data_IF_846083954986
#
_entry.id   IF_846083954986
#
_cell.length_a   1.000
_cell.length_b   1.000
_cell.length_c   1.000
_cell.angle_alpha   90.00
_cell.angle_beta   90.00
_cell.angle_gamma   90.00
#
_symmetry.space_group_name_H-M   'P 1'
#
loop_
_entity.id
_entity.type
_entity.pdbx_description
1 polymer ?
#
# COMPACT_ATOMS: atom_id res chain seq x y z
N UNK A 1 -4.51 14.79 -14.41
CA UNK A 1 -4.75 13.53 -14.11
C UNK A 1 -5.36 13.33 -12.28
N UNK A 2 -6.22 11.95 -11.75
CA UNK A 2 -6.48 11.58 -10.70
C UNK A 2 -5.31 11.25 -10.28
N UNK A 3 -4.67 11.49 -9.58
CA UNK A 3 -3.60 10.71 -7.98
C UNK A 3 -4.50 10.05 -7.16
N UNK A 4 -3.48 8.74 -7.27
CA UNK A 4 -4.18 7.56 -6.15
C UNK A 4 -2.45 7.41 -5.43
N UNK A 5 -2.54 6.78 -4.09
CA UNK A 5 -1.39 6.40 -3.44
C UNK A 5 -1.72 4.95 -2.88
N UNK A 6 -0.59 3.73 -3.08
CA UNK A 6 -0.87 2.69 -2.47
C UNK A 6 0.33 2.52 -1.34
N UNK A 7 0.00 1.82 -0.29
CA UNK A 7 0.89 1.89 0.95
C UNK A 7 1.30 1.05 1.21
N UNK A 8 2.23 0.29 1.48
CA UNK A 8 2.99 -0.70 1.61
C UNK A 8 3.66 -0.58 3.63
N UNK A 9 2.85 -1.38 4.13
CA UNK A 9 3.22 -1.25 5.53
C UNK A 9 3.53 -2.39 5.93
N UNK A 10 5.12 -2.79 6.71
CA UNK A 10 5.51 -3.79 6.96
C UNK A 10 5.20 -3.66 8.50
N UNK A 11 5.33 -5.14 9.20
CA UNK A 11 5.10 -5.11 10.62
C UNK A 11 6.49 -4.49 11.27
N UNK A 12 6.46 -4.42 12.49
CA UNK A 12 7.70 -3.86 13.31
C UNK A 12 8.66 -4.90 13.36
N UNK A 13 8.73 -6.28 13.30
CA UNK A 13 10.11 -7.04 12.71
C UNK A 13 10.20 -7.64 10.94
N UNK A 14 9.52 -6.31 10.23
CA UNK A 14 9.92 -6.55 8.43
C UNK A 14 9.66 -8.03 7.94
N UNK A 15 8.92 -8.92 8.93
CA UNK A 15 8.68 -10.32 8.06
C UNK A 15 7.27 -10.33 7.69
N UNK A 16 6.55 -9.56 7.80
CA UNK A 16 4.69 -9.54 7.25
C UNK A 16 4.28 -8.39 6.77
N UNK A 17 3.87 -7.75 5.59
CA UNK A 17 2.72 -6.72 5.51
C UNK A 17 1.56 -6.75 4.90
N UNK A 18 1.20 -5.57 5.34
CA UNK A 18 -0.20 -5.32 5.52
C UNK A 18 -0.97 -5.07 3.95
N UNK A 19 -2.37 -6.07 3.77
CA UNK A 19 -3.10 -6.48 2.49
C UNK A 19 -4.47 -6.27 3.03
N UNK A 20 -5.11 -5.62 1.86
CA UNK A 20 -6.33 -5.47 1.91
C UNK A 20 -7.18 -6.46 0.65
N UNK A 21 -8.11 -7.47 0.97
CA UNK A 21 -9.17 -7.75 0.00
C UNK A 21 -10.14 -7.04 -0.16
N UNK A 22 -10.58 -6.98 -1.47
CA UNK A 22 -11.57 -5.69 -1.42
C UNK A 22 -13.06 -6.73 -2.03
N UNK A 23 -13.40 -6.14 -1.02
CA UNK A 23 -15.06 -6.65 -1.18
C UNK A 23 -16.14 -5.91 -2.04
N UNK A 24 -15.37 -4.94 -3.12
CA UNK A 24 -16.13 -4.50 -3.92
C UNK A 24 -15.33 -4.30 -5.59
N UNK A 25 -15.91 -3.93 -6.49
CA UNK A 25 -15.60 -3.91 -7.50
C UNK A 25 -15.09 -2.27 -7.87
N UNK A 26 -13.78 -2.03 -8.45
CA UNK A 26 -13.44 -3.14 -8.87
C UNK A 26 -12.44 -3.63 -8.23
N UNK A 27 -11.61 -5.05 -8.74
CA UNK A 27 -11.05 -6.08 -8.41
C UNK A 27 -11.38 -6.87 -6.74
N UNK A 28 -12.70 -6.99 -6.56
CA UNK A 28 -13.76 -7.69 -6.01
C UNK A 28 -12.78 -8.98 -5.67
N UNK A 29 -12.33 -9.51 -4.14
CA UNK A 29 -11.89 -10.79 -4.20
C UNK A 29 -10.38 -10.62 -4.11
N UNK A 30 -9.78 -9.38 -4.69
CA UNK A 30 -8.24 -9.49 -5.15
C UNK A 30 -7.99 -8.82 -4.02
N UNK A 31 -6.58 -8.97 -3.82
CA UNK A 31 -5.87 -8.51 -2.74
C UNK A 31 -4.79 -7.22 -3.06
N UNK A 32 -4.68 -5.89 -2.00
CA UNK A 32 -4.29 -4.84 -2.84
C UNK A 32 -3.68 -4.63 -1.36
N UNK A 33 -2.73 -3.09 -1.93
CA UNK A 33 -2.40 -2.44 -0.22
C UNK A 33 -3.36 -1.41 -0.15
N UNK A 34 -3.51 -1.14 1.09
CA UNK A 34 -3.92 0.23 1.81
C UNK A 34 -3.68 1.50 0.71
N UNK A 35 -4.38 2.38 0.39
CA UNK A 35 -4.53 4.24 -0.22
C UNK A 35 -6.26 4.34 -1.06
N UNK A 36 -5.77 4.75 -1.93
CA UNK A 36 -6.89 5.76 -2.18
C UNK A 36 -6.72 7.02 -2.33
N UNK A 37 -7.60 7.59 -2.92
CA UNK A 37 -7.38 9.06 -3.95
C UNK A 37 -6.64 10.23 -3.04
N UNK A 38 -5.66 10.91 -4.02
CA UNK A 38 -5.16 11.88 -3.26
C UNK A 38 -6.18 12.89 -3.18
N UNK A 39 -6.41 14.08 -2.89
CA UNK A 39 -7.18 14.95 -2.86
C UNK A 39 -6.51 16.03 -3.40
N UNK A 40 -7.36 17.32 -3.55
CA UNK A 40 -6.56 18.42 -4.95
C UNK A 40 -5.92 19.40 -3.49
N UNK A 41 -6.57 19.68 -2.41
CA UNK A 41 -5.85 20.26 -1.23
C UNK A 41 -4.74 19.25 -0.12
N UNK A 42 -3.90 18.27 -1.05
CA UNK A 42 -2.78 17.71 -0.41
C UNK A 42 -1.88 17.28 -1.06
N UNK A 43 -0.82 17.19 -0.39
CA UNK A 43 0.47 16.35 -1.40
C UNK A 43 0.11 14.82 -1.01
N UNK A 44 1.31 14.27 -2.05
CA UNK A 44 0.93 12.65 -1.83
C UNK A 44 1.40 11.96 -0.48
N UNK A 45 2.25 12.56 0.15
CA UNK A 45 2.82 11.89 1.73
C UNK A 45 1.53 12.07 2.48
N UNK A 46 0.48 13.44 2.31
CA UNK A 46 -0.38 13.77 3.29
C UNK A 46 -1.14 12.86 3.10
N UNK A 47 -1.84 12.41 1.84
CA UNK A 47 -2.77 11.37 0.90
C UNK A 47 -1.97 10.60 1.65
N UNK A 48 -1.00 9.58 1.65
CA UNK A 48 -0.69 8.73 2.31
C UNK A 48 -1.16 8.03 3.99
N UNK A 49 -0.97 8.93 4.54
CA UNK A 49 -0.82 9.35 6.36
C UNK A 49 -2.31 9.42 6.41
N UNK A 50 -3.28 10.11 5.45
CA UNK A 50 -4.84 9.99 5.22
C UNK A 50 -5.55 8.74 5.26
N UNK A 51 -5.09 8.17 4.47
CA UNK A 51 -5.40 7.19 3.58
C UNK A 51 -5.30 5.88 4.96
N UNK A 52 -4.15 5.88 5.46
CA UNK A 52 -3.77 5.22 6.19
C UNK A 52 -4.56 5.16 7.27
N UNK A 53 -4.29 6.12 7.88
CA UNK A 53 -4.99 6.86 8.94
C UNK A 53 -6.79 5.96 8.77
N UNK A 54 -7.19 6.43 7.83
CA UNK A 54 -8.87 6.09 7.71
C UNK A 54 -9.03 5.11 7.63
N UNK A 55 -8.09 4.08 7.18
CA UNK A 55 -8.11 2.69 6.34
C UNK A 55 -7.83 1.77 7.91
N UNK A 56 -6.93 1.84 8.31
CA UNK A 56 -6.41 1.29 9.62
C UNK A 56 -6.33 1.81 10.95
N UNK A 57 -6.51 2.77 10.84
CA UNK A 57 -6.03 3.59 12.48
C UNK A 57 -4.50 3.89 12.65
N UNK A 58 -4.27 3.34 11.51
CA UNK A 58 -2.37 3.63 11.78
C UNK A 58 -2.04 5.34 11.69
N UNK A 59 -1.21 5.72 12.61
CA UNK A 59 -0.46 7.18 12.75
C UNK A 59 1.04 7.57 12.18
N UNK A 60 0.64 8.93 12.17
CA UNK A 60 2.51 9.07 12.16
C UNK A 60 3.13 9.33 13.11
N UNK A 61 2.65 8.61 14.02
CA UNK A 61 3.28 8.41 15.15
C UNK A 61 4.17 6.85 15.36
N UNK A 62 3.30 6.25 14.22
CA UNK A 62 3.38 4.68 13.92
C UNK A 62 4.22 4.47 13.01
N UNK A 63 4.61 4.58 12.29
CA UNK A 63 5.51 4.57 10.77
C UNK A 63 5.90 5.84 10.37
N UNK A 64 6.79 5.66 9.99
CA UNK A 64 7.14 6.38 8.94
C UNK A 64 7.85 6.04 7.15
N UNK A 65 6.67 6.82 6.61
CA UNK A 65 6.55 6.81 5.01
C UNK A 65 7.66 6.83 4.40
N UNK A 66 8.21 6.57 3.12
CA UNK A 66 9.36 6.76 2.30
C UNK A 66 8.58 6.73 0.78
N UNK A 67 9.07 7.81 0.07
CA UNK A 67 8.44 7.47 -1.37
C UNK A 67 9.31 6.66 -2.11
N UNK A 68 8.69 5.43 -2.94
CA UNK A 68 9.11 4.17 -3.68
C UNK A 68 9.49 4.76 -5.13
N UNK A 69 8.20 5.04 -5.29
CA UNK A 69 8.01 4.73 -6.50
C UNK A 69 6.61 4.70 -7.60
N UNK A 70 6.32 5.42 -8.63
CA UNK A 70 5.30 6.24 -9.38
C UNK A 70 4.92 5.10 -10.75
N UNK A 71 3.95 4.99 -11.05
CA UNK A 71 3.28 4.54 -12.25
C UNK A 71 2.27 5.39 -12.60
N UNK A 72 2.47 6.18 -13.63
CA UNK A 72 1.96 7.11 -14.76
C UNK A 72 0.94 6.30 -16.16
N UNK A 73 -0.26 6.63 -16.10
CA UNK A 73 -0.91 6.17 -16.90
C UNK A 73 -2.07 6.67 -17.73
N UNK A 74 -1.07 7.27 -18.89
CA UNK A 74 -1.55 8.27 -19.80
C UNK A 74 -3.30 8.20 -20.37
N UNK A 75 -2.76 6.77 -20.65
CA UNK A 75 -4.37 6.57 -21.15
C UNK A 75 -5.89 6.21 -20.26
N UNK A 76 -5.51 5.96 -18.79
CA UNK A 76 -6.12 6.18 -17.88
C UNK A 76 -6.23 7.72 -16.94
N UNK A 77 -6.04 8.34 -17.91
CA UNK A 77 -5.50 9.70 -17.23
C UNK A 77 -5.55 9.79 -15.65
N UNK A 78 -4.64 8.78 -15.14
CA UNK A 78 -4.28 8.47 -13.43
C UNK A 78 -3.11 8.37 -13.32
N UNK A 79 -2.59 8.23 -12.29
CA UNK A 79 -0.94 8.22 -11.73
C UNK A 79 -1.11 7.50 -10.19
N UNK A 80 -0.36 6.93 -9.82
CA UNK A 80 -0.18 5.52 -8.63
C UNK A 80 0.98 6.22 -7.64
N UNK A 81 1.07 7.02 -6.53
CA UNK A 81 2.23 6.84 -5.78
C UNK A 81 2.30 6.40 -5.00
N UNK A 82 3.57 5.06 -4.34
CA UNK A 82 3.75 4.37 -3.86
C UNK A 82 4.46 4.77 -2.25
N UNK A 83 4.16 4.18 -0.81
CA UNK A 83 4.70 4.63 -0.03
C UNK A 83 4.89 3.56 0.49
N UNK A 84 6.08 3.44 1.34
CA UNK A 84 6.88 2.54 1.72
C UNK A 84 7.36 2.89 3.54
N UNK A 85 6.99 2.06 4.45
CA UNK A 85 6.77 2.38 6.04
C UNK A 85 7.06 0.66 6.96
N UNK A 86 7.51 0.77 7.96
CA UNK A 86 7.83 -0.03 8.82
C UNK A 86 6.78 0.42 9.79
N UNK A 87 6.06 -0.32 10.44
CA UNK A 87 6.04 0.22 12.07
C UNK A 87 6.90 -0.13 13.04
N UNK A 88 6.50 0.98 14.28
CA UNK A 88 8.01 1.05 15.25
C UNK A 88 6.93 0.07 16.02
N UNK A 89 6.13 -0.60 16.14
CA UNK A 89 5.32 -1.20 17.25
C UNK A 89 4.57 -2.13 16.82
N UNK A 90 3.73 -3.48 17.57
CA UNK A 90 2.69 -4.08 17.04
C UNK A 90 1.48 -3.41 17.05
N UNK A 91 0.70 -3.25 16.32
CA UNK A 91 -0.36 -2.99 15.72
C UNK A 91 -1.50 -3.75 15.55
N UNK A 92 -2.86 -3.93 16.37
CA UNK A 92 -3.76 -4.35 15.51
C UNK A 92 -4.61 -3.98 14.34
N UNK A 93 -5.11 -4.34 13.22
CA UNK A 93 -5.51 -3.63 12.43
C UNK A 93 -6.77 -3.81 12.12
N UNK A 94 -7.74 -3.56 12.15
CA UNK A 94 -9.27 -3.53 11.51
C UNK A 94 -9.88 -2.46 10.28
N UNK A 95 -10.60 -3.16 9.56
CA UNK A 95 -10.73 -2.56 8.38
C UNK A 95 -12.59 -2.74 7.99
N UNK A 96 -13.26 -1.00 7.75
CA UNK A 96 -14.35 -1.00 7.84
C UNK A 96 -14.99 -1.68 6.10
N UNK A 97 -14.10 -0.70 5.34
CA UNK A 97 -14.22 -1.48 3.68
C UNK A 97 -14.02 -2.26 3.23
N UNK A 98 -12.95 -2.80 3.72
CA UNK A 98 -11.76 -4.40 2.85
C UNK A 98 -11.38 -4.98 4.33
N UNK A 99 -11.43 -6.36 3.79
CA UNK A 99 -10.55 -7.08 4.86
C UNK A 99 -9.24 -7.22 4.87
N UNK A 100 -8.56 -6.34 5.88
CA UNK A 100 -7.06 -6.27 6.33
C UNK A 100 -7.12 -7.81 6.91
N UNK A 101 -5.09 -8.06 6.58
CA UNK A 101 -4.55 -8.90 7.04
C UNK A 101 -3.46 -8.86 6.58
N UNK A 102 -2.24 -9.79 7.25
CA UNK A 102 -0.90 -9.36 7.44
C UNK A 102 -0.36 -10.72 6.50
N UNK A 103 0.00 -10.20 5.58
CA UNK A 103 0.73 -11.11 4.80
C UNK A 103 1.97 -11.56 4.81
N UNK A 104 2.52 -12.79 4.53
CA UNK A 104 4.03 -13.38 4.33
C UNK A 104 4.42 -12.58 3.33
N UNK A 105 5.92 -12.74 3.28
CA UNK A 105 6.34 -12.24 1.68
C UNK A 105 6.80 -13.63 0.90
N UNK A 106 6.56 -14.42 0.80
CA UNK A 106 7.14 -16.05 0.24
C UNK A 106 5.59 -16.15 -1.21
N UNK A 107 5.31 -15.17 -1.77
CA UNK A 107 4.13 -15.38 -2.67
C UNK A 107 4.71 -15.07 -3.99
N UNK A 108 3.78 -15.17 -4.88
CA UNK A 108 4.03 -14.70 -6.37
C UNK A 108 3.20 -13.42 -6.61
N UNK A 109 3.54 -11.80 -6.25
CA UNK A 109 2.94 -10.56 -6.35
C UNK A 109 2.26 -10.68 -7.61
N UNK A 110 3.19 -11.31 -8.54
CA UNK A 110 2.51 -10.66 -10.52
C UNK A 110 1.29 -11.37 -10.50
N UNK A 111 0.67 -12.48 -9.34
CA UNK A 111 -0.73 -13.27 -10.01
C UNK A 111 -1.83 -12.20 -10.17
N UNK A 112 -2.46 -12.18 -10.94
CA UNK A 112 -3.54 -11.11 -11.42
C UNK A 112 -4.37 -12.20 -10.94
N UNK A 113 -4.30 -13.40 -10.47
CA UNK A 113 -5.45 -13.87 -10.18
C UNK A 113 -5.53 -13.84 -8.56
N UNK A 114 -5.21 -13.49 -7.63
CA UNK A 114 -5.29 -13.38 -6.76
C UNK A 114 -4.48 -11.69 -6.25
N UNK A 115 -4.07 -10.52 -6.96
CA UNK A 115 -3.12 -9.33 -6.49
C UNK A 115 -4.22 -8.50 -8.16
N UNK A 116 -4.78 -7.44 -7.28
CA UNK A 116 -5.20 -6.02 -8.07
C UNK A 116 -4.20 -5.33 -9.00
N UNK A 117 -4.76 -4.71 -9.90
CA UNK A 117 -3.63 -3.52 -10.68
C UNK A 117 -2.60 -4.38 -11.25
N UNK A 118 -3.20 -5.61 -12.20
CA UNK A 118 -1.97 -6.29 -13.32
C UNK A 118 -0.58 -6.38 -13.49
N UNK A 119 -0.45 -6.82 -12.45
CA UNK A 119 0.95 -6.75 -11.55
C UNK A 119 1.72 -6.02 -11.24
N UNK A 120 1.36 -4.70 -11.19
CA UNK A 120 1.87 -3.33 -10.19
C UNK A 120 2.15 -3.75 -9.28
N UNK A 121 1.72 -4.76 -8.49
CA UNK A 121 1.88 -5.54 -7.31
C UNK A 121 3.54 -5.96 -7.10
N UNK A 122 4.05 -7.18 -8.05
CA UNK A 122 4.88 -8.08 -8.01
C UNK A 122 5.78 -6.90 -8.15
N UNK A 123 5.82 -5.95 -8.88
CA UNK A 123 6.73 -5.03 -9.48
C UNK A 123 6.97 -4.10 -8.25
N UNK A 124 6.08 -3.49 -7.62
CA UNK A 124 6.33 -3.00 -6.18
C UNK A 124 7.35 -3.85 -5.49
N UNK A 125 6.90 -5.10 -4.78
CA UNK A 125 7.33 -6.04 -4.51
C UNK A 125 8.84 -5.68 -4.42
N UNK A 126 9.23 -6.11 -5.96
CA UNK A 126 10.45 -6.17 -6.21
C UNK A 126 11.72 -5.24 -5.94
N UNK A 127 11.10 -3.66 -6.22
CA UNK A 127 11.79 -2.69 -5.85
C UNK A 127 11.74 -2.78 -4.35
N UNK A 128 10.78 -2.83 -3.40
CA UNK A 128 11.23 -3.36 -1.69
C UNK A 128 11.68 -4.09 -1.29
N UNK A 129 12.02 -4.91 -2.01
CA UNK A 129 13.30 -6.08 -1.88
C UNK A 129 14.72 -5.36 -2.23
N UNK A 130 14.53 -4.82 -3.09
CA UNK A 130 16.11 -3.80 -3.93
C UNK A 130 16.32 -2.54 -2.87
N UNK A 131 15.71 -2.43 -2.58
CA UNK A 131 15.90 -0.99 -1.47
C UNK A 131 15.28 -1.07 -0.02
N UNK A 132 15.25 -2.51 0.31
CA UNK A 132 14.71 -2.65 1.58
C UNK A 132 15.75 -1.81 2.75
N UNK A 133 17.16 -2.08 2.65
CA UNK A 133 17.75 -1.59 3.66
C UNK A 133 17.53 -0.11 4.12
N UNK A 134 16.98 0.73 2.88
CA UNK A 134 16.92 2.35 3.05
C UNK A 134 15.41 2.36 3.74
N UNK A 135 14.67 1.56 3.22
CA UNK A 135 12.65 1.80 2.95
C UNK A 135 12.74 1.84 4.72
N UNK A 136 13.62 0.54 5.22
CA UNK A 136 13.03 -0.04 6.43
C UNK A 136 14.30 0.32 7.89
N UNK A 137 14.21 1.19 7.86
CA UNK A 137 15.50 1.13 8.64
C UNK A 137 14.16 1.67 9.94
#
# INVERSE_FOLDING_TARGET
>A
MQGYNAVVVFNENADRMLMCKRRRNPYKGLSNFVGGKIEENENGLEAAYRELYEETTITKNDIILSHLMDFTYHLGNCYLEVYVGKLNKPIDVSGEENDLYWSTLEHNFFDATQYAGEGNIGHIMMHVEMFKKELLK
#
